data_IF_771819417809
#
_entry.id   IF_771819417809
#
_cell.length_a   1.000
_cell.length_b   1.000
_cell.length_c   1.000
_cell.angle_alpha   90.00
_cell.angle_beta   90.00
_cell.angle_gamma   90.00
#
_symmetry.space_group_name_H-M   'P 1'
#
loop_
_entity.id
_entity.type
_entity.pdbx_description
1 polymer ?
#
# COMPACT_ATOMS: atom_id res chain seq x y z
N UNK A 1 3.65 -10.69 -2.33
CA UNK A 1 2.82 -9.71 -2.96
C UNK A 1 2.38 -9.11 -1.60
N UNK A 2 1.26 -8.31 -2.55
CA UNK A 2 0.86 -6.47 -1.30
C UNK A 2 -0.37 -6.27 -1.70
N UNK A 3 -1.35 -5.57 -1.05
CA UNK A 3 -2.27 -4.58 -1.54
C UNK A 3 -2.60 -3.49 -0.57
N UNK A 4 -2.68 -2.54 -1.63
CA UNK A 4 -3.01 -0.78 -1.28
C UNK A 4 -4.51 -0.37 -1.48
N UNK A 5 -4.86 0.45 -0.25
CA UNK A 5 -6.02 1.03 -0.40
C UNK A 5 -6.10 2.44 -0.28
N UNK A 6 -7.03 3.08 -0.19
CA UNK A 6 -7.44 4.46 -0.08
C UNK A 6 -8.89 4.41 0.57
N UNK A 7 -9.28 4.86 1.68
CA UNK A 7 -10.67 5.37 2.01
C UNK A 7 -11.09 6.48 2.54
N UNK A 8 -12.06 7.13 2.52
CA UNK A 8 -12.80 7.99 2.89
C UNK A 8 -13.54 8.27 3.57
N UNK A 9 -14.09 8.95 4.95
CA UNK A 9 -15.23 8.84 5.87
C UNK A 9 -14.86 10.57 5.84
N UNK A 10 -14.57 11.11 7.49
CA UNK A 10 -14.96 12.77 7.56
C UNK A 10 -12.95 13.17 7.17
N UNK A 11 -12.10 11.90 7.36
CA UNK A 11 -10.96 11.75 7.29
C UNK A 11 -10.46 11.21 6.26
N UNK A 12 -9.48 11.11 5.48
CA UNK A 12 -8.70 10.65 4.57
C UNK A 12 -7.47 9.22 5.10
N UNK A 13 -7.58 7.87 4.77
CA UNK A 13 -6.89 6.94 4.99
C UNK A 13 -6.33 6.62 3.97
N UNK A 14 -5.24 5.91 4.30
CA UNK A 14 -4.06 5.33 3.20
C UNK A 14 -3.45 4.08 3.99
N UNK A 15 -3.61 3.30 3.33
CA UNK A 15 -2.35 2.13 3.92
C UNK A 15 -2.55 0.94 2.98
N UNK A 16 -1.92 -0.38 3.37
CA UNK A 16 -1.61 -1.11 2.92
C UNK A 16 -0.77 -2.99 3.57
N UNK A 17 -1.07 -4.18 2.81
CA UNK A 17 -1.05 -5.21 3.79
C UNK A 17 0.49 -5.86 3.18
N UNK A 18 1.87 -5.90 3.96
CA UNK A 18 2.34 -6.68 2.75
C UNK A 18 2.51 -8.13 3.57
N UNK A 19 2.62 -8.65 2.38
CA UNK A 19 2.45 -10.00 1.94
C UNK A 19 3.66 -10.41 1.93
N UNK A 20 4.65 -11.35 2.45
CA UNK A 20 5.86 -11.67 2.28
C UNK A 20 6.02 -13.24 3.01
N UNK A 21 6.74 -14.10 2.73
CA UNK A 21 7.09 -15.60 3.14
C UNK A 21 8.32 -14.90 4.68
N UNK A 22 8.77 -13.70 4.49
CA UNK A 22 9.80 -13.71 5.45
C UNK A 22 9.41 -11.81 5.76
N UNK A 23 9.53 -11.62 7.35
CA UNK A 23 9.59 -10.22 7.42
C UNK A 23 11.27 -9.70 7.40
N UNK A 24 11.03 -8.43 7.00
CA UNK A 24 12.43 -7.84 7.03
C UNK A 24 12.62 -7.05 8.97
N UNK A 25 13.67 -6.46 8.81
CA UNK A 25 13.67 -5.12 9.91
C UNK A 25 12.68 -4.21 10.01
N UNK A 26 11.20 -4.52 9.43
CA UNK A 26 10.27 -3.58 9.68
C UNK A 26 10.00 -2.24 10.62
N UNK A 27 9.92 -1.09 10.44
CA UNK A 27 9.52 -0.05 11.70
C UNK A 27 8.69 1.03 11.26
N UNK A 28 8.22 1.59 12.19
CA UNK A 28 7.39 2.87 12.36
C UNK A 28 8.41 3.92 11.94
N UNK A 29 8.61 4.96 10.67
CA UNK A 29 9.90 5.92 10.85
C UNK A 29 9.22 7.32 10.27
N UNK A 30 9.85 8.15 11.34
CA UNK A 30 8.79 10.00 11.47
C UNK A 30 9.94 10.38 10.80
N UNK A 31 10.48 10.95 9.44
CA UNK A 31 11.73 11.45 9.09
C UNK A 31 11.49 13.62 9.14
N UNK A 32 11.76 14.13 10.19
CA UNK A 32 11.56 15.59 10.19
C UNK A 32 12.11 16.17 8.86
N UNK A 33 12.06 17.04 8.86
CA UNK A 33 12.45 18.13 7.89
C UNK A 33 13.85 18.03 6.98
N UNK A 34 14.56 18.64 7.94
CA UNK A 34 15.96 18.16 8.00
C UNK A 34 16.65 17.27 8.32
N UNK A 35 16.06 16.14 7.91
CA UNK A 35 16.93 14.93 7.75
C UNK A 35 17.33 14.83 6.69
N UNK A 36 19.27 15.41 6.42
CA UNK A 36 19.67 15.22 5.01
C UNK A 36 19.08 13.65 4.25
N UNK A 37 18.70 13.38 2.96
CA UNK A 37 18.32 12.45 2.11
C UNK A 37 19.20 12.00 0.81
N UNK A 38 20.22 11.53 0.78
CA UNK A 38 21.46 11.47 -0.29
C UNK A 38 20.30 10.69 -1.41
N UNK A 39 20.70 11.33 -2.43
CA UNK A 39 20.26 11.36 -3.32
C UNK A 39 21.33 10.62 -4.93
N UNK A 40 21.45 9.43 -5.29
CA UNK A 40 22.05 8.62 -6.22
C UNK A 40 22.78 9.44 -7.55
N UNK A 41 21.31 10.12 -8.04
CA UNK A 41 21.74 10.96 -9.11
C UNK A 41 21.39 12.19 -9.18
N UNK A 42 20.76 12.83 -8.22
CA UNK A 42 20.06 13.86 -7.81
C UNK A 42 21.00 14.56 -7.10
N UNK A 43 20.65 15.81 -6.40
CA UNK A 43 21.03 16.79 -5.35
C UNK A 43 20.55 15.96 -3.81
N UNK A 44 20.83 15.89 -3.10
CA UNK A 44 20.12 15.14 -1.59
C UNK A 44 18.97 16.29 -1.47
N UNK A 45 17.89 15.49 -0.72
CA UNK A 45 17.13 16.44 0.14
C UNK A 45 17.31 16.94 0.99
N UNK A 46 17.68 18.10 1.11
CA UNK A 46 18.88 18.78 2.82
C UNK A 46 17.16 19.36 3.51
N UNK A 47 16.11 19.65 3.18
CA UNK A 47 14.64 20.57 3.32
C UNK A 47 13.42 19.75 2.29
N UNK A 48 12.97 19.16 3.30
CA UNK A 48 11.47 18.19 2.80
C UNK A 48 10.29 18.62 3.78
N UNK A 49 9.44 17.99 3.18
CA UNK A 49 8.32 17.98 4.26
C UNK A 49 7.91 16.54 4.98
N UNK A 50 8.14 16.81 6.34
CA UNK A 50 7.98 15.28 7.21
C UNK A 50 7.63 14.60 7.07
N UNK A 51 7.74 13.34 7.01
CA UNK A 51 6.84 12.23 6.31
C UNK A 51 7.00 11.26 7.48
N UNK A 52 6.34 9.98 7.54
CA UNK A 52 5.68 9.20 8.74
C UNK A 52 5.29 7.55 7.85
N UNK A 53 5.66 6.28 7.70
CA UNK A 53 5.63 5.29 7.32
C UNK A 53 6.50 4.18 7.79
N UNK A 54 5.97 3.16 7.10
CA UNK A 54 7.35 1.82 7.25
C UNK A 54 8.39 1.45 6.78
N UNK A 55 9.42 1.75 7.10
CA UNK A 55 10.06 1.71 6.47
C UNK A 55 11.22 0.17 7.33
N UNK A 56 12.15 0.21 5.85
CA UNK A 56 13.39 -0.46 6.70
C UNK A 56 14.39 0.22 6.83
N UNK A 57 15.00 0.54 7.96
CA UNK A 57 15.91 1.30 8.43
C UNK A 57 17.38 1.19 8.50
N UNK A 58 18.36 1.84 7.02
CA UNK A 58 19.55 1.20 7.50
C UNK A 58 20.95 2.10 7.12
N UNK A 59 22.16 2.15 8.09
CA UNK A 59 22.62 3.18 7.49
C UNK A 59 22.20 4.90 8.06
N UNK A 60 20.93 4.93 9.11
CA UNK A 60 20.18 5.98 8.84
C UNK A 60 19.84 6.09 7.87
N UNK A 61 19.05 5.78 6.68
CA UNK A 61 18.68 6.26 5.87
C UNK A 61 17.17 5.34 5.69
N UNK A 62 15.95 5.95 5.63
CA UNK A 62 14.74 5.12 5.75
C UNK A 62 14.27 4.44 4.06
N UNK A 63 14.42 3.31 4.14
CA UNK A 63 13.94 2.31 2.83
C UNK A 63 12.29 2.35 2.86
N UNK A 64 11.55 3.40 3.11
CA UNK A 64 10.12 2.93 2.79
C UNK A 64 9.64 1.89 2.52
N UNK A 65 8.76 1.16 2.54
CA UNK A 65 7.57 0.66 1.97
C UNK A 65 6.31 1.39 1.47
N UNK A 66 5.89 2.08 2.48
CA UNK A 66 4.78 2.79 2.46
C UNK A 66 4.86 4.13 3.32
N UNK A 67 4.58 5.97 3.44
CA UNK A 67 4.79 6.65 3.66
C UNK A 67 3.61 7.87 3.41
N UNK A 68 2.99 8.44 4.23
CA UNK A 68 2.24 9.78 4.05
C UNK A 68 3.62 11.03 4.73
N UNK A 69 3.06 12.32 4.21
CA UNK A 69 3.81 13.34 4.60
C UNK A 69 2.84 14.31 5.47
N UNK A 70 3.55 15.41 5.71
CA UNK A 70 2.91 16.21 6.52
C UNK A 70 1.70 17.03 5.89
N UNK A 71 1.24 17.14 4.38
CA UNK A 71 0.42 17.68 3.49
C UNK A 71 -0.43 16.14 3.12
N UNK A 72 -0.64 15.16 3.83
CA UNK A 72 -1.53 14.26 3.68
C UNK A 72 -1.38 13.57 2.12
N UNK A 73 -0.27 13.76 1.44
CA UNK A 73 0.40 12.81 0.22
C UNK A 73 1.16 11.63 0.57
N UNK A 74 0.21 10.61 0.18
CA UNK A 74 0.95 9.45 0.78
C UNK A 74 1.34 8.51 -0.71
N UNK A 75 1.93 7.51 -0.21
CA UNK A 75 2.87 6.69 -1.14
C UNK A 75 2.72 5.24 -0.66
N UNK A 76 2.68 4.56 -1.78
CA UNK A 76 3.40 2.96 -1.07
C UNK A 76 3.90 2.00 -2.47
N UNK A 77 4.89 1.62 -2.25
CA UNK A 77 5.61 0.45 -3.30
C UNK A 77 5.26 -0.94 -2.92
N UNK A 78 4.48 -1.14 -4.08
CA UNK A 78 3.86 -2.98 -4.25
C UNK A 78 5.13 -3.54 -5.13
N UNK A 79 5.10 -4.96 -4.56
CA UNK A 79 6.18 -5.95 -5.73
C UNK A 79 5.15 -6.19 -7.03
N UNK A 80 6.29 -5.96 -8.08
CA UNK A 80 5.82 -5.71 -9.83
C UNK A 80 6.60 -6.75 -10.48
N UNK A 81 7.11 -8.34 -10.28
CA UNK A 81 8.08 -8.60 -10.43
C UNK A 81 7.79 -8.98 -12.17
N UNK A 82 8.79 -9.36 -12.88
CA UNK A 82 8.55 -9.37 -14.40
C UNK A 82 7.77 -8.23 -15.22
N UNK A 83 7.06 -6.81 -14.14
CA UNK A 83 6.62 -6.30 -15.27
C UNK A 83 7.66 -4.90 -15.16
N UNK A 84 7.94 -4.69 -13.45
CA UNK A 84 8.61 -3.91 -13.31
C UNK A 84 9.91 -3.65 -14.16
N UNK A 85 10.34 -2.34 -15.15
CA UNK A 85 11.36 -2.24 -15.55
C UNK A 85 12.16 -0.91 -15.29
N UNK A 86 13.76 -1.10 -14.57
CA UNK A 86 14.72 0.03 -15.28
C UNK A 86 15.80 -0.09 -15.36
N UNK A 87 15.94 1.36 -15.66
CA UNK A 87 16.92 1.50 -17.29
C UNK A 87 18.33 1.77 -16.15
N UNK A 88 19.31 1.83 -17.10
CA UNK A 88 20.41 2.42 -16.99
C UNK A 88 19.75 4.39 -16.32
N UNK A 89 21.09 5.48 -16.06
CA UNK A 89 20.90 6.40 -15.64
C UNK A 89 20.93 7.29 -17.36
N UNK A 90 20.09 8.14 -17.61
CA UNK A 90 19.95 8.54 -19.10
C UNK A 90 20.15 9.77 -18.72
N UNK A 91 20.61 10.57 -19.95
CA UNK A 91 20.49 12.41 -20.03
C UNK A 91 19.44 12.87 -20.06
N UNK A 92 19.44 14.13 -19.76
CA UNK A 92 17.85 14.54 -20.07
C UNK A 92 16.41 13.76 -19.18
N UNK A 93 16.86 12.99 -18.41
CA UNK A 93 15.69 12.54 -17.22
C UNK A 93 16.26 12.99 -16.36
N UNK A 94 15.35 12.46 -15.52
CA UNK A 94 15.35 12.89 -13.65
C UNK A 94 15.50 11.50 -13.31
N UNK A 95 16.86 11.03 -13.46
CA UNK A 95 16.96 9.22 -12.69
C UNK A 95 16.81 9.60 -11.15
N UNK A 96 16.32 8.56 -11.02
CA UNK A 96 16.11 8.44 -9.33
C UNK A 96 16.65 6.44 -8.92
N UNK A 97 16.76 6.08 -8.33
CA UNK A 97 17.07 4.83 -7.99
C UNK A 97 15.73 4.08 -7.07
N UNK A 98 14.80 3.23 -7.53
CA UNK A 98 13.65 2.77 -7.01
C UNK A 98 13.38 3.20 -5.54
N UNK A 99 14.23 3.05 -4.57
CA UNK A 99 14.01 3.22 -3.16
C UNK A 99 14.05 4.36 -2.64
N UNK A 100 14.62 5.75 -3.60
CA UNK A 100 14.26 7.10 -3.51
C UNK A 100 13.16 7.98 -4.13
N UNK A 101 12.10 6.93 -4.55
CA UNK A 101 11.02 7.32 -5.26
C UNK A 101 9.62 7.81 -4.50
N UNK A 102 9.84 7.30 -3.10
CA UNK A 102 8.77 8.01 -2.09
C UNK A 102 9.27 8.88 -1.46
N UNK A 103 10.96 9.26 -0.43
CA UNK A 103 10.76 10.45 0.18
C UNK A 103 11.19 11.07 -1.34
N UNK A 104 11.44 11.22 -2.35
CA UNK A 104 11.22 12.54 -3.05
C UNK A 104 9.91 12.72 -3.77
N UNK A 105 8.79 11.92 -4.02
CA UNK A 105 7.83 12.45 -4.20
C UNK A 105 7.18 13.09 -2.80
N UNK A 106 7.34 12.68 -1.86
CA UNK A 106 6.52 12.97 -0.79
C UNK A 106 6.98 14.38 0.07
N UNK A 107 8.37 14.14 0.04
CA UNK A 107 9.41 15.49 0.12
C UNK A 107 9.11 16.80 0.01
N UNK A 108 7.98 16.79 -1.41
CA UNK A 108 7.99 18.14 -1.99
C UNK A 108 6.60 18.24 -2.69
N UNK A 109 5.96 17.08 -2.67
CA UNK A 109 4.41 17.06 -3.21
C UNK A 109 3.56 17.26 -1.75
N UNK A 110 2.36 18.02 -2.39
CA UNK A 110 1.52 17.94 -1.47
C UNK A 110 0.13 17.76 -2.00
N UNK A 111 0.13 17.35 -3.20
CA UNK A 111 -0.78 17.11 -3.80
C UNK A 111 -0.75 16.02 -4.80
N UNK A 112 -1.58 14.90 -5.90
CA UNK A 112 -1.39 13.84 -6.78
C UNK A 112 -1.05 14.70 -7.95
N UNK A 113 -1.47 15.72 -8.11
CA UNK A 113 -1.43 16.80 -9.29
C UNK A 113 0.16 17.26 -9.37
N UNK A 114 0.98 17.47 -8.44
CA UNK A 114 2.10 17.75 -8.64
C UNK A 114 3.32 16.52 -8.42
N UNK A 115 2.70 15.54 -7.86
CA UNK A 115 3.24 14.62 -7.65
C UNK A 115 3.48 13.46 -8.85
N UNK A 116 2.14 14.01 -10.26
CA UNK A 116 2.34 13.89 -11.52
C UNK A 116 2.86 14.55 -12.48
N UNK A 117 3.16 15.66 -12.26
CA UNK A 117 4.13 17.05 -13.00
C UNK A 117 5.59 16.28 -12.75
N UNK A 118 5.99 15.72 -11.41
CA UNK A 118 7.29 15.91 -11.24
C UNK A 118 7.58 14.43 -11.75
N UNK A 119 6.58 12.81 -11.89
CA UNK A 119 6.63 11.74 -12.40
C UNK A 119 7.03 11.86 -13.83
N UNK A 120 6.81 13.00 -14.38
CA UNK A 120 6.81 12.81 -16.18
C UNK A 120 7.77 12.83 -16.47
N UNK A 121 8.80 13.04 -16.35
CA UNK A 121 10.55 12.91 -16.59
C UNK A 121 11.02 11.82 -15.71
N UNK A 122 10.69 10.88 -14.41
CA UNK A 122 10.91 9.91 -13.75
C UNK A 122 12.01 8.90 -15.05
N UNK A 123 13.07 9.01 -14.86
CA UNK A 123 13.53 7.49 -15.14
C UNK A 123 14.01 6.76 -13.93
N UNK A 124 13.23 5.82 -13.29
CA UNK A 124 14.13 4.72 -12.63
C UNK A 124 14.94 3.95 -12.82
N UNK A 125 16.10 3.91 -12.09
CA UNK A 125 17.16 3.18 -12.46
C UNK A 125 17.34 1.61 -11.25
N UNK A 126 18.11 1.08 -12.57
CA UNK A 126 18.53 -0.04 -11.56
C UNK A 126 19.70 -0.14 -10.95
N UNK A 127 20.08 1.16 -10.24
CA UNK A 127 20.86 1.70 -8.93
C UNK A 127 20.40 0.75 -7.73
N UNK A 128 20.85 -0.33 -7.33
CA UNK A 128 21.07 -0.65 -5.72
C UNK A 128 21.48 0.28 -5.05
N UNK A 129 20.50 -0.37 -3.82
CA UNK A 129 20.87 0.47 -2.53
C UNK A 129 22.50 0.03 -1.96
N UNK A 130 22.47 -0.93 -2.03
CA UNK A 130 24.09 -1.31 -1.45
C UNK A 130 24.40 -3.40 -2.47
N UNK A 131 24.94 -3.75 -2.57
CA UNK A 131 25.45 -4.96 -3.11
C UNK A 131 24.11 -6.23 -2.49
N UNK A 132 23.82 -6.38 -1.06
CA UNK A 132 22.78 -6.90 -0.76
C UNK A 132 21.51 -6.88 -0.28
N UNK A 133 21.27 -5.29 -1.15
CA UNK A 133 19.55 -4.57 -1.22
C UNK A 133 19.93 -4.55 -2.26
N UNK A 134 19.37 -5.17 -3.85
CA UNK A 134 19.36 -4.89 -5.32
C UNK A 134 18.11 -3.95 -5.07
N UNK A 135 17.89 -3.22 -6.13
CA UNK A 135 16.37 -2.94 -6.60
C UNK A 135 15.29 -3.47 -6.56
N UNK A 136 14.34 -3.45 -5.54
CA UNK A 136 12.90 -4.57 -5.44
C UNK A 136 12.23 -4.42 -6.68
N UNK A 137 11.62 -5.10 -7.42
CA UNK A 137 10.60 -4.82 -8.49
C UNK A 137 9.35 -4.49 -8.04
N UNK A 138 9.21 -2.72 -8.49
CA UNK A 138 8.05 -1.93 -7.65
C UNK A 138 6.65 -1.26 -9.01
N UNK A 139 6.17 -1.61 -8.52
CA UNK A 139 4.91 0.13 -8.73
C UNK A 139 4.51 0.60 -7.70
N UNK A 140 3.65 1.82 -7.66
CA UNK A 140 3.06 2.39 -6.94
C UNK A 140 1.90 3.32 -6.85
N UNK A 141 1.41 3.16 -5.77
CA UNK A 141 -0.01 4.09 -5.39
C UNK A 141 0.08 5.28 -4.89
N UNK A 142 -0.02 6.61 -4.93
CA UNK A 142 -0.21 7.53 -5.06
C UNK A 142 -1.62 8.53 -4.72
N UNK A 143 -1.37 8.79 -3.57
CA UNK A 143 -3.05 9.92 -3.44
C UNK A 143 -2.96 10.42 -2.04
N UNK A 144 -3.67 11.48 -2.46
CA UNK A 144 -4.15 12.76 -1.62
C UNK A 144 -5.56 12.77 -1.47
N UNK A 145 -5.79 14.01 -1.06
CA UNK A 145 -6.99 13.90 -0.23
C UNK A 145 -8.72 13.93 -1.25
N UNK A 146 -7.71 14.27 -2.46
CA UNK A 146 -8.79 14.15 -4.05
C UNK A 146 -8.82 13.22 -4.31
N UNK A 147 -7.61 12.61 -4.60
CA UNK A 147 -7.74 11.30 -6.13
C UNK A 147 -6.62 10.34 -5.81
N UNK A 148 -6.48 9.36 -6.76
CA UNK A 148 -5.57 8.47 -6.72
C UNK A 148 -4.93 8.43 -8.17
N UNK A 149 -3.53 7.85 -8.42
CA UNK A 149 -3.06 7.39 -9.53
C UNK A 149 -1.94 6.15 -8.92
N UNK A 150 -1.46 5.54 -10.50
CA UNK A 150 -0.69 4.46 -10.18
C UNK A 150 0.28 4.89 -11.29
N UNK A 151 1.69 4.18 -10.71
CA UNK A 151 3.18 4.78 -11.19
C UNK A 151 3.33 3.43 -11.82
N UNK A 152 3.59 3.16 -13.16
CA UNK A 152 4.50 2.09 -13.14
C UNK A 152 5.41 2.54 -14.59
N UNK A 153 6.46 1.85 -14.44
CA UNK A 153 7.78 1.77 -15.31
C UNK A 153 7.70 0.05 -15.60
N UNK A 154 7.78 0.12 -17.22
CA UNK A 154 7.86 -0.93 -17.54
C UNK A 154 8.68 -1.04 -18.97
N UNK A 155 8.52 -2.07 -19.60
CA UNK A 155 9.76 -2.46 -20.98
C UNK A 155 9.40 -0.89 -21.88
N UNK A 156 8.59 -0.81 -22.28
CA UNK A 156 7.70 0.42 -23.05
C UNK A 156 7.53 1.76 -22.31
N UNK A 157 8.56 1.80 -21.44
CA UNK A 157 8.32 2.82 -20.42
C UNK A 157 7.41 3.13 -19.30
N UNK A 158 7.28 4.57 -18.86
CA UNK A 158 6.55 4.32 -17.42
C UNK A 158 5.42 5.19 -17.88
N UNK A 159 4.52 4.76 -16.98
CA UNK A 159 3.15 5.33 -17.64
C UNK A 159 1.89 5.50 -15.93
N UNK A 160 1.60 6.34 -15.94
CA UNK A 160 0.69 7.20 -15.00
C UNK A 160 -0.63 6.53 -15.44
N UNK A 161 -1.61 6.03 -14.15
CA UNK A 161 -3.03 5.74 -14.80
C UNK A 161 -3.63 6.39 -13.18
N UNK A 162 -4.60 6.72 -13.91
CA UNK A 162 -5.78 7.53 -12.65
C UNK A 162 -6.25 5.87 -11.81
N UNK A 163 -6.49 6.15 -11.19
CA UNK A 163 -7.37 5.07 -10.24
C UNK A 163 -8.24 5.72 -9.03
N UNK A 164 -9.63 5.75 -9.85
CA UNK A 164 -10.75 6.29 -9.78
C UNK A 164 -11.22 4.80 -8.59
N UNK A 165 -10.69 4.03 -8.33
CA UNK A 165 -10.97 2.73 -7.36
C UNK A 165 -10.77 2.85 -6.18
N UNK A 166 -8.88 3.78 -6.33
CA UNK A 166 -8.06 4.22 -4.99
C UNK A 166 -7.92 2.16 -4.26
N UNK A 167 -7.37 1.64 -5.33
CA UNK A 167 -6.68 0.26 -4.84
C UNK A 167 -5.40 0.07 -5.66
N UNK A 168 -4.32 -1.08 -5.45
CA UNK A 168 -3.53 -1.25 -6.46
C UNK A 168 -2.65 -2.97 -5.16
N UNK A 169 -2.95 -3.70 -6.23
CA UNK A 169 -1.94 -5.01 -5.74
C UNK A 169 -0.64 -5.47 -6.42
N UNK A 170 -0.86 -6.42 -7.59
CA UNK A 170 0.75 -6.59 -8.06
C UNK A 170 0.37 -6.75 -9.38
N UNK A 171 1.29 -7.25 -9.90
CA UNK A 171 0.79 -8.09 -11.31
C UNK A 171 -0.83 -8.66 -11.68
N UNK A 172 -1.26 -8.08 -13.05
CA UNK A 172 -0.09 -7.65 -14.14
C UNK A 172 -0.19 -5.90 -14.01
N UNK A 173 -0.40 -5.20 -14.57
CA UNK A 173 -0.37 -4.31 -14.93
C UNK A 173 -1.67 -3.41 -14.91
N UNK A 174 -1.50 -1.87 -14.14
CA UNK A 174 -2.77 -1.25 -13.48
C UNK A 174 -4.31 -1.69 -14.80
N UNK A 175 -3.91 -1.24 -15.84
CA UNK A 175 -5.14 -1.14 -16.98
C UNK A 175 -5.73 -2.58 -17.46
N UNK A 176 -4.89 -3.78 -17.09
CA UNK A 176 -5.54 -5.26 -16.59
C UNK A 176 -6.35 -5.39 -16.06
N UNK A 177 -6.02 -4.81 -14.47
CA UNK A 177 -7.33 -5.05 -13.62
C UNK A 177 -7.99 -4.29 -13.50
N UNK A 178 -7.87 -2.83 -14.11
CA UNK A 178 -8.92 -2.02 -14.62
C UNK A 178 -10.07 -2.70 -15.48
N UNK A 179 -9.83 -3.22 -16.67
CA UNK A 179 -9.94 -4.29 -17.34
C UNK A 179 -11.16 -5.51 -16.98
N UNK A 180 -10.38 -6.30 -15.90
CA UNK A 180 -10.89 -7.02 -15.36
C UNK A 180 -11.98 -6.95 -14.18
N UNK A 181 -12.01 -6.04 -14.19
CA UNK A 181 -13.34 -5.17 -12.94
C UNK A 181 -14.68 -5.14 -13.95
N UNK A 182 -14.67 -5.28 -15.01
CA UNK A 182 -15.91 -5.48 -16.35
C UNK A 182 -16.65 -6.74 -16.32
N UNK A 183 -15.75 -7.66 -15.53
CA UNK A 183 -16.37 -8.82 -15.33
C UNK A 183 -17.19 -9.32 -13.90
N UNK A 184 -17.18 -8.36 -13.57
CA UNK A 184 -17.36 -7.98 -11.97
C UNK A 184 -18.85 -6.92 -12.08
N UNK A 185 -19.09 -6.15 -12.81
CA UNK A 185 -20.04 -5.32 -12.56
C UNK A 185 -21.69 -5.36 -12.49
N UNK A 186 -22.06 -6.57 -12.12
CA UNK A 186 -23.19 -6.93 -11.71
C UNK A 186 -23.24 -7.48 -10.10
N UNK A 187 -22.03 -7.21 -10.01
CA UNK A 187 -22.01 -7.91 -8.23
C UNK A 187 -22.69 -6.10 -7.68
N UNK A 188 -23.26 -7.24 -6.49
CA UNK A 188 -23.84 -6.18 -5.66
C UNK A 188 -24.15 -6.94 -3.89
N UNK A 189 -23.85 -5.90 -3.21
CA UNK A 189 -24.13 -5.70 -1.74
C UNK A 189 -25.35 -6.25 -1.41
N UNK A 190 -26.95 -6.08 -2.70
CA UNK A 190 -28.15 -6.44 -2.25
C UNK A 190 -28.01 -7.81 -2.28
N UNK A 191 -29.36 -7.64 -2.34
CA UNK A 191 -29.88 -8.89 -2.21
C UNK A 191 -30.24 -9.44 -4.13
N UNK A 192 -30.03 -10.76 -4.36
CA UNK A 192 -29.87 -10.89 -5.80
C UNK A 192 -31.37 -10.62 -6.26
N UNK A 193 -31.78 -10.54 -7.60
CA UNK A 193 -33.03 -10.44 -8.60
C UNK A 193 -33.32 -11.62 -9.25
N UNK A 194 -34.24 -12.05 -9.00
CA UNK A 194 -34.56 -13.61 -10.24
C UNK A 194 -34.51 -12.93 -11.55
N UNK A 195 -33.43 -12.66 -12.30
CA UNK A 195 -33.52 -12.42 -13.85
C UNK A 195 -33.10 -13.61 -14.34
N UNK A 196 -32.98 -14.35 -14.34
CA UNK A 196 -33.00 -15.85 -15.34
C UNK A 196 -34.46 -16.59 -15.13
N UNK A 197 -35.77 -16.68 -14.73
CA UNK A 197 -36.51 -17.16 -15.55
C UNK A 197 -37.62 -16.53 -14.66
N UNK A 198 -37.92 -15.28 -15.31
CA UNK A 198 -39.22 -14.35 -14.84
C UNK A 198 -40.72 -15.14 -14.25
N UNK A 199 -41.20 -14.60 -13.25
CA UNK A 199 -42.72 -15.19 -12.79
C UNK A 199 -42.11 -16.50 -12.18
N UNK A 200 -41.32 -17.41 -11.68
CA UNK A 200 -40.60 -18.46 -11.16
C UNK A 200 -40.20 -17.68 -9.21
N UNK A 201 -40.64 -18.07 -8.65
CA UNK A 201 -40.40 -18.05 -7.18
C UNK A 201 -39.47 -18.25 -6.55
N UNK A 202 -38.07 -17.68 -6.60
CA UNK A 202 -36.81 -18.10 -6.71
C UNK A 202 -36.60 -17.19 -5.14
N UNK A 203 -36.54 -17.41 -3.93
CA UNK A 203 -35.86 -17.28 -2.97
C UNK A 203 -34.62 -17.39 -2.56
N UNK A 204 -33.84 -16.46 -2.25
CA UNK A 204 -32.48 -16.41 -1.84
C UNK A 204 -32.43 -16.85 -0.45
N UNK A 205 -31.87 -18.43 -0.20
CA UNK A 205 -31.56 -19.47 0.78
C UNK A 205 -30.19 -18.90 1.39
N UNK A 206 -29.50 -18.10 1.35
CA UNK A 206 -28.40 -17.37 2.16
C UNK A 206 -28.25 -15.85 1.86
N UNK A 207 -27.67 -14.79 2.50
CA UNK A 207 -27.71 -13.44 2.40
C UNK A 207 -25.80 -13.61 1.74
N UNK A 208 -26.08 -12.42 1.21
CA UNK A 208 -24.85 -11.99 0.59
C UNK A 208 -24.54 -12.49 -0.73
N UNK A 209 -25.82 -13.33 -0.73
CA UNK A 209 -25.72 -13.52 -2.71
C UNK A 209 -25.63 -12.70 -3.72
N UNK A 210 -25.63 -11.52 -3.39
CA UNK A 210 -25.22 -9.96 -4.68
C UNK A 210 -24.04 -10.41 -5.01
N UNK A 211 -23.28 -10.81 -4.21
CA UNK A 211 -21.91 -10.62 -4.42
C UNK A 211 -21.18 -12.42 -5.00
N UNK A 212 -22.25 -12.70 -5.37
CA UNK A 212 -21.80 -14.04 -6.12
C UNK A 212 -20.86 -13.97 -7.60
N UNK A 213 -19.87 -14.59 -7.69
CA UNK A 213 -18.81 -14.27 -8.63
C UNK A 213 -17.40 -13.36 -8.05
N UNK A 214 -17.47 -12.76 -7.32
CA UNK A 214 -16.28 -12.12 -6.36
C UNK A 214 -15.54 -13.21 -5.68
N UNK A 215 -14.08 -13.25 -6.38
CA UNK A 215 -13.19 -14.13 -6.55
C UNK A 215 -12.52 -14.30 -4.73
N UNK A 216 -11.96 -15.68 -4.61
CA UNK A 216 -11.94 -15.55 -2.80
C UNK A 216 -10.19 -16.12 -3.07
N UNK A 217 -9.52 -16.37 -4.27
CA UNK A 217 -8.17 -16.90 -4.32
C UNK A 217 -6.90 -15.51 -4.05
N UNK A 218 -6.03 -15.78 -3.24
CA UNK A 218 -5.26 -15.42 -3.06
C UNK A 218 -4.24 -14.45 -4.25
N UNK A 219 -4.44 -14.79 -5.71
CA UNK A 219 -4.14 -14.05 -6.65
C UNK A 219 -3.85 -12.69 -6.48
N UNK A 220 -2.97 -11.92 -7.20
CA UNK A 220 -3.17 -9.96 -7.49
C UNK A 220 -4.58 -9.86 -7.91
N UNK A 221 -5.22 -10.41 -9.21
CA UNK A 221 -6.28 -10.08 -9.81
C UNK A 221 -7.36 -10.31 -9.09
N UNK A 222 -7.59 -11.65 -8.02
CA UNK A 222 -8.84 -11.64 -7.36
C UNK A 222 -8.59 -10.77 -6.07
N UNK A 223 -7.58 -10.41 -5.55
CA UNK A 223 -7.52 -9.78 -4.37
C UNK A 223 -8.08 -8.05 -5.12
N UNK A 224 -7.43 -7.91 -5.99
CA UNK A 224 -8.22 -6.28 -6.13
C UNK A 224 -9.48 -5.81 -6.96
N UNK A 225 -10.36 -7.24 -6.94
CA UNK A 225 -11.30 -7.51 -7.21
C UNK A 225 -12.00 -7.39 -5.48
N UNK A 226 -11.79 -8.33 -4.75
CA UNK A 226 -12.38 -8.53 -3.82
C UNK A 226 -12.10 -6.87 -2.67
N UNK A 227 -10.93 -6.51 -2.82
CA UNK A 227 -10.55 -5.22 -1.94
C UNK A 227 -11.67 -4.34 -2.95
N UNK A 228 -11.84 -4.09 -3.77
CA UNK A 228 -12.38 -2.93 -4.72
C UNK A 228 -13.95 -2.99 -4.15
N UNK A 229 -14.55 -4.31 -4.13
CA UNK A 229 -15.40 -4.68 -3.76
C UNK A 229 -16.16 -4.29 -2.32
N UNK A 230 -15.20 -4.69 -1.77
CA UNK A 230 -15.12 -4.14 0.19
C UNK A 230 -14.93 -3.25 -0.04
N UNK A 231 -14.52 -2.41 -0.36
CA UNK A 231 -14.02 -0.47 -0.24
C UNK A 231 -15.36 -0.20 -0.27
N UNK A 232 -16.10 -0.49 -2.12
CA UNK A 232 -16.62 0.30 -2.48
C UNK A 232 -18.31 -0.17 -1.24
N UNK A 233 -18.51 -0.85 -1.28
CA UNK A 233 -19.59 -1.46 -0.52
C UNK A 233 -19.28 -0.99 1.59
N UNK A 234 -18.33 -0.36 1.59
CA UNK A 234 -18.25 -0.65 3.17
C UNK A 234 -18.45 0.78 3.44
N UNK A 235 -19.04 0.81 5.22
CA UNK A 235 -20.20 1.64 5.81
C UNK A 235 -19.31 1.82 7.35
N UNK A 236 -19.09 2.94 7.78
CA UNK A 236 -18.43 3.48 8.76
C UNK A 236 -19.23 4.53 9.76
N UNK A 237 -19.46 4.89 10.51
CA UNK A 237 -19.71 6.82 10.69
C UNK A 237 -18.19 7.10 10.92
N UNK A 238 -18.40 8.32 11.41
CA UNK A 238 -17.13 9.66 10.57
C UNK A 238 -16.31 9.75 12.84
N UNK A 239 -16.04 8.34 13.10
CA UNK A 239 -14.89 8.89 14.14
C UNK A 239 -13.54 7.76 13.88
N UNK A 240 -12.76 8.43 14.48
CA UNK A 240 -11.81 8.27 14.02
C UNK A 240 -11.80 6.65 14.02
N UNK A 241 -11.91 5.90 15.11
CA UNK A 241 -11.94 4.40 15.98
C UNK A 241 -12.96 4.03 14.83
N UNK A 242 -13.64 4.27 14.31
CA UNK A 242 -14.96 3.85 13.35
C UNK A 242 -13.89 3.72 11.90
N UNK A 243 -13.67 4.63 11.29
CA UNK A 243 -12.98 4.72 10.19
C UNK A 243 -11.34 3.67 10.10
N UNK A 244 -11.03 4.14 10.84
CA UNK A 244 -10.04 3.16 11.07
C UNK A 244 -9.77 1.72 11.14
N UNK A 245 -10.77 1.36 11.96
CA UNK A 245 -11.69 -0.03 12.14
C UNK A 245 -12.16 -0.89 10.84
N UNK A 246 -12.88 0.33 10.36
CA UNK A 246 -13.37 -0.04 8.86
C UNK A 246 -12.22 -0.51 7.74
N UNK A 247 -11.16 0.46 7.72
CA UNK A 247 -10.02 0.63 7.09
C UNK A 247 -9.28 -1.19 7.16
N UNK A 248 -9.16 -1.12 8.31
CA UNK A 248 -8.47 -2.65 8.59
C UNK A 248 -9.31 -3.84 8.19
N UNK A 249 -10.81 -3.28 8.02
CA UNK A 249 -11.99 -4.66 7.79
C UNK A 249 -11.84 -4.55 5.79
N UNK A 250 -11.41 -3.63 5.31
CA UNK A 250 -11.20 -3.15 3.90
C UNK A 250 -9.77 -4.48 3.39
N UNK A 251 -8.65 -4.57 3.89
CA UNK A 251 -7.62 -4.45 4.16
C UNK A 251 -7.67 -5.89 4.65
N UNK A 252 -8.34 -6.75 5.43
CA UNK A 252 -8.27 -7.88 6.17
C UNK A 252 -9.58 -9.09 4.94
N UNK A 253 -9.92 -8.18 3.92
CA UNK A 253 -10.62 -9.21 3.13
C UNK A 253 -9.54 -9.42 2.20
N UNK A 254 -8.90 -9.23 2.21
CA UNK A 254 -7.68 -9.74 1.10
C UNK A 254 -6.15 -10.00 1.56
N UNK A 255 -6.65 -10.29 3.24
CA UNK A 255 -5.29 -10.89 4.54
C UNK A 255 -5.15 -11.72 4.06
N UNK A 256 -3.95 -12.40 3.83
CA UNK A 256 -2.81 -14.36 3.72
C UNK A 256 -3.08 -14.67 4.80
N UNK A 257 -3.63 -15.47 4.89
CA UNK A 257 -3.13 -16.83 6.48
C UNK A 257 -2.08 -17.45 6.19
N UNK A 258 -1.18 -17.95 7.35
CA UNK A 258 -0.31 -19.05 6.69
C UNK A 258 -0.55 -20.03 6.30
N UNK A 259 -0.31 -20.69 5.58
CA UNK A 259 -0.28 -21.71 4.85
C UNK A 259 -1.32 -22.14 3.86
N UNK A 260 -2.17 -20.79 3.17
CA UNK A 260 -2.99 -20.94 2.27
C UNK A 260 -1.99 -20.27 1.44
N UNK A 261 -0.93 -19.79 0.80
CA UNK A 261 0.15 -19.52 -0.31
C UNK A 261 1.05 -20.44 0.09
N UNK A 262 1.71 -21.83 -0.67
CA UNK A 262 3.16 -22.34 0.10
C UNK A 262 3.89 -22.12 -1.07
N UNK A 263 4.99 -21.59 -0.90
CA UNK A 263 5.99 -21.34 -2.20
C UNK A 263 7.25 -22.61 -1.70
N UNK A 264 7.29 -23.15 -0.93
CA UNK A 264 7.47 -24.71 -0.98
C UNK A 264 8.81 -24.94 0.55
N UNK A 265 9.77 -25.51 0.70
CA UNK A 265 10.43 -25.46 1.76
C UNK A 265 11.69 -25.02 1.64
N UNK A 266 12.24 -24.42 3.07
CA UNK A 266 13.33 -23.98 3.10
C UNK A 266 14.81 -24.62 3.71
N UNK A 267 16.25 -24.92 3.46
CA UNK A 267 16.73 -25.81 3.65
C UNK A 267 16.57 -26.58 5.23
N UNK A 268 15.84 -26.31 6.28
CA UNK A 268 15.77 -26.85 7.50
C UNK A 268 14.36 -28.25 7.32
N UNK A 269 14.30 -27.89 5.77
CA UNK A 269 12.60 -28.58 5.75
C UNK A 269 11.24 -27.63 5.95
N UNK A 270 11.40 -26.52 6.87
CA UNK A 270 10.33 -25.62 7.37
C UNK A 270 9.61 -25.03 6.02
N UNK A 271 8.05 -24.99 6.23
CA UNK A 271 7.75 -24.96 5.24
C UNK A 271 7.49 -23.53 4.98
N UNK A 272 7.55 -22.88 4.08
CA UNK A 272 7.90 -21.49 2.96
C UNK A 272 6.36 -21.28 2.63
N UNK A 273 5.77 -20.02 3.63
CA UNK A 273 4.37 -19.64 3.13
C UNK A 273 4.28 -17.85 2.70
N UNK A 274 3.54 -17.46 1.93
CA UNK A 274 3.57 -16.06 2.28
C UNK A 274 2.20 -16.11 2.75
N UNK A 275 2.52 -14.76 3.59
CA UNK A 275 1.04 -14.00 4.81
C UNK A 275 1.17 -12.90 4.59
N UNK A 276 0.48 -12.06 5.46
CA UNK A 276 0.58 -10.42 5.36
C UNK A 276 1.08 -10.57 6.85
N UNK A 277 2.53 -10.12 6.59
CA UNK A 277 3.26 -9.73 8.00
C UNK A 277 2.95 -7.86 8.47
N UNK A 278 2.18 -7.58 8.01
CA UNK A 278 1.82 -6.36 9.17
C UNK A 278 0.46 -5.47 7.73
N UNK A 279 -0.38 -5.14 8.54
CA UNK A 279 -1.09 -4.03 7.83
C UNK A 279 -1.02 -2.57 8.24
N UNK A 280 -1.34 -1.80 7.84
CA UNK A 280 -1.04 -0.38 7.73
C UNK A 280 -2.24 0.27 7.40
N UNK A 281 -2.45 2.09 8.29
CA UNK A 281 -3.71 2.35 8.02
C UNK A 281 -2.81 3.53 8.04
N UNK A 282 -2.91 4.78 7.69
CA UNK A 282 -2.49 5.89 8.01
C UNK A 282 -3.62 7.16 7.58
N UNK A 283 -4.00 7.89 8.54
CA UNK A 283 -4.84 9.08 8.49
C UNK A 283 -4.08 10.05 8.03
N UNK A 284 -4.31 10.09 6.72
CA UNK A 284 -3.51 11.64 6.07
C UNK A 284 -3.81 12.81 6.42
N UNK A 285 -4.90 13.00 7.15
CA UNK A 285 -4.98 14.64 7.45
C UNK A 285 -4.31 14.91 9.04
N UNK A 286 -3.84 13.96 10.01
CA UNK A 286 -3.72 13.78 11.22
C UNK A 286 -2.05 13.47 10.73
N UNK A 287 -1.90 12.93 10.28
CA UNK A 287 -0.25 12.52 10.17
C UNK A 287 -0.19 10.77 11.38
N UNK A 288 -1.14 10.10 11.79
CA UNK A 288 -1.14 9.14 12.29
C UNK A 288 -0.81 7.63 11.94
N UNK A 289 -0.25 7.28 11.92
CA UNK A 289 0.09 6.11 11.54
C UNK A 289 0.07 4.63 12.18
N UNK A 290 -1.55 4.27 11.59
CA UNK A 290 -1.80 2.86 12.45
C UNK A 290 -1.24 1.52 12.05
N UNK A 291 -0.81 0.49 12.56
CA UNK A 291 -0.58 -0.81 11.89
C UNK A 291 -1.06 -1.93 12.98
N UNK A 292 -1.69 -3.25 12.23
CA UNK A 292 -1.38 -4.50 13.08
C UNK A 292 -0.56 -5.66 12.38
N UNK A 293 0.14 -7.01 13.20
CA UNK A 293 0.78 -7.24 12.53
C UNK A 293 0.35 -8.91 12.64
N UNK A 294 0.43 -9.47 11.85
CA UNK A 294 0.38 -10.71 11.90
C UNK A 294 -0.44 -11.56 13.29
N UNK A 295 0.45 -11.89 14.18
CA UNK A 295 0.55 -12.53 15.41
C UNK A 295 -0.06 -11.34 16.12
N UNK A 296 0.17 -9.94 15.88
CA UNK A 296 -0.38 -8.72 17.28
C UNK A 296 -1.88 -8.07 16.48
N UNK A 297 -3.23 -8.28 16.42
CA UNK A 297 -4.33 -7.61 15.81
C UNK A 297 -4.75 -6.79 16.76
N UNK A 298 -3.77 -6.21 17.80
CA UNK A 298 -4.29 -4.81 18.65
C UNK A 298 -3.97 -3.70 17.44
N UNK A 299 -4.36 -2.84 17.29
CA UNK A 299 -3.85 -1.41 16.28
C UNK A 299 -3.13 -0.96 17.29
N UNK A 300 -1.82 -0.44 16.89
CA UNK A 300 -0.91 0.17 17.18
C UNK A 300 -0.92 1.33 16.90
N UNK A 301 -0.43 2.28 17.22
CA UNK A 301 -0.28 3.74 16.06
C UNK A 301 0.90 4.66 16.46
N UNK A 302 1.76 5.80 15.90
CA UNK A 302 2.30 6.41 15.84
C UNK A 302 1.77 7.93 15.37
N UNK A 303 2.28 9.05 16.07
CA UNK A 303 1.73 10.28 15.61
C UNK A 303 2.84 11.76 15.68
N UNK A 304 2.89 11.50 14.26
CA UNK A 304 4.67 11.97 13.76
C UNK A 304 4.48 13.77 14.51
N UNK A 305 3.18 14.00 14.85
CA UNK A 305 3.39 15.64 15.18
C UNK A 305 3.77 15.19 17.28
N UNK A 306 3.93 14.53 17.58
CA UNK A 306 4.35 14.32 18.67
C UNK A 306 6.11 14.15 19.05
N UNK A 307 6.40 14.13 17.47
CA UNK A 307 8.26 14.64 17.29
C UNK A 307 8.63 15.95 17.12
N UNK A 308 10.06 15.80 17.04
CA UNK A 308 10.93 17.53 16.91
C UNK A 308 10.58 17.14 14.83
N UNK A 309 9.41 17.43 14.61
CA UNK A 309 9.16 17.49 13.39
C UNK A 309 10.26 18.81 12.00
N UNK A 310 10.60 19.35 13.11
CA UNK A 310 12.03 20.37 12.81
C UNK A 310 13.50 20.13 12.94
N UNK A 311 13.57 18.77 13.17
CA UNK A 311 14.76 17.87 13.61
C UNK A 311 14.98 17.27 12.17
N UNK A 312 16.43 17.39 12.83
CA UNK A 312 17.32 16.09 11.81
C UNK A 312 17.71 14.41 12.13
N UNK A 313 16.79 14.47 13.09
CA UNK A 313 17.22 12.93 13.54
C UNK A 313 15.97 12.10 13.44
N UNK A 314 15.92 11.10 12.94
CA UNK A 314 14.34 10.13 12.48
C UNK A 314 14.49 9.65 13.70
N UNK A 315 12.76 9.55 14.44
CA UNK A 315 12.40 8.70 15.04
C UNK A 315 11.86 7.23 14.63
N UNK A 316 12.36 6.36 15.50
CA UNK A 316 11.95 4.91 14.65
C UNK A 316 11.68 4.01 15.84
N UNK A 317 10.37 3.62 15.60
CA UNK A 317 9.50 2.47 16.30
C UNK A 317 9.70 1.03 15.79
N UNK A 318 9.99 0.67 16.49
CA UNK A 318 9.74 -1.34 16.48
C UNK A 318 8.43 -1.68 16.49
N UNK A 319 8.05 -2.46 15.30
CA UNK A 319 6.62 -3.31 15.52
C UNK A 319 6.45 -3.69 16.99
N UNK A 320 5.23 -3.71 17.47
CA UNK A 320 4.51 -4.78 18.40
C UNK A 320 4.40 -5.83 17.88
N UNK A 321 5.31 -6.82 17.95
CA UNK A 321 5.07 -8.57 16.91
C UNK A 321 3.66 -9.24 18.29
N UNK A 322 3.91 -8.61 19.77
CA UNK A 322 3.38 -9.79 20.19
C UNK A 322 2.21 -9.82 20.52
N UNK A 323 0.94 -11.03 20.42
CA UNK A 323 -0.34 -10.54 20.48
C UNK A 323 -0.55 -9.78 22.12
N UNK A 324 -1.21 -8.89 21.68
CA UNK A 324 -1.90 -8.24 22.84
C UNK A 324 -3.43 -8.61 23.22
N UNK A 325 -3.37 -9.60 24.26
CA UNK A 325 -4.32 -10.56 24.38
C UNK A 325 -5.17 -9.41 25.99
N UNK A 326 -5.96 -8.81 25.73
CA UNK A 326 -6.63 -8.23 27.23
C UNK A 326 -7.85 -9.45 27.97
N UNK A 327 -7.29 -9.71 28.98
CA UNK A 327 -7.89 -10.58 29.77
C UNK A 327 -9.14 -9.85 30.36
N UNK A 328 -10.17 -10.65 30.60
CA UNK A 328 -11.71 -9.44 30.85
C UNK A 328 -11.36 -10.11 32.34
N UNK A 329 -10.92 -10.50 33.11
CA UNK A 329 -10.86 -11.22 34.09
C UNK A 329 -9.42 -12.19 34.27
#
# INVERSE_FOLDING_TARGET
MCTAATYTTKNHYFGRNLDLEFSYHETVTVTPRRKVLPMRHTDALEEHYAMIGMAFVVEDYPLYYDATNEKGLSMAGLNFPGNAHYNAPADGHRNLASFELIPWILGQCDTVEQARNLLADVNLTDTAFSPQLPPSPLHWLIADQKESIVFEQTENGARIFDNPVGVMTNNPTFDYHMLHLQDYMNASAQLPENRLVPGVGLEPYSRGMGGFGIPGDLSSASRFVKVAFTKMNSLSGDSEEESVSQFFKILGSVEQQKGCCRLGTDEDGNLLCEYTIYSSCCNMDRGIYYYTTYENSGISCVDMHREDLDGDRMAVYELQKEPRICRQN
#
